data_IF_307385310903
#
_entry.id   IF_307385310903
#
_cell.length_a   1.000
_cell.length_b   1.000
_cell.length_c   1.000
_cell.angle_alpha   90.00
_cell.angle_beta   90.00
_cell.angle_gamma   90.00
#
_symmetry.space_group_name_H-M   'P 1'
#
loop_
_entity.id
_entity.type
_entity.pdbx_description
1 polymer ?
#
# COMPACT_ATOMS: atom_id res chain seq x y z
N UNK A 1 -11.25 -6.28 -24.07
CA UNK A 1 -12.26 -5.06 -22.95
C UNK A 1 -11.12 -4.72 -22.00
N UNK A 2 -11.33 -3.23 -21.28
CA UNK A 2 -11.12 -3.26 -19.98
C UNK A 2 -12.13 -3.60 -18.49
N UNK A 3 -10.31 -4.05 -17.99
CA UNK A 3 -10.85 -4.64 -16.58
C UNK A 3 -10.94 -3.80 -15.44
N UNK A 4 -11.06 -3.47 -15.12
CA UNK A 4 -11.20 -2.43 -13.72
C UNK A 4 -10.78 -2.86 -12.48
N UNK A 5 -11.22 -4.17 -12.23
CA UNK A 5 -10.30 -4.64 -11.02
C UNK A 5 -8.74 -4.88 -11.24
N UNK A 6 -8.54 -5.06 -12.69
CA UNK A 6 -7.32 -5.53 -12.76
C UNK A 6 -6.24 -4.44 -12.88
N UNK A 7 -7.07 -3.26 -13.41
CA UNK A 7 -6.36 -2.32 -13.53
C UNK A 7 -6.09 -1.39 -12.22
N UNK A 8 -6.98 -1.67 -11.39
CA UNK A 8 -6.85 -1.50 -9.47
C UNK A 8 -5.66 -2.21 -9.09
N UNK A 9 -5.81 -3.27 -9.40
CA UNK A 9 -4.79 -4.00 -8.95
C UNK A 9 -3.38 -4.14 -9.15
N UNK A 10 -3.24 -3.53 -10.01
CA UNK A 10 -2.04 -3.21 -10.64
C UNK A 10 -1.60 -1.82 -10.16
N UNK A 11 -2.38 -0.82 -10.05
CA UNK A 11 -2.10 0.20 -9.14
C UNK A 11 -2.03 -0.06 -8.08
N UNK A 12 -2.28 -1.07 -7.16
CA UNK A 12 -1.86 -0.91 -5.90
C UNK A 12 -0.54 -1.65 -5.59
N UNK A 13 -0.14 -2.45 -6.89
CA UNK A 13 1.23 -3.32 -6.73
C UNK A 13 2.23 -2.19 -7.13
N UNK A 14 1.66 -1.28 -7.84
CA UNK A 14 2.77 -0.29 -8.39
C UNK A 14 3.18 0.45 -7.24
N UNK A 15 2.33 1.32 -6.55
CA UNK A 15 2.50 2.16 -5.28
C UNK A 15 3.41 0.95 -4.83
N UNK A 16 3.24 -0.31 -4.33
CA UNK A 16 4.34 -0.73 -3.14
C UNK A 16 5.48 -1.12 -4.11
N UNK A 17 5.62 -0.67 -5.53
CA UNK A 17 6.93 -1.44 -5.99
C UNK A 17 7.73 0.56 -6.13
N UNK A 18 7.25 1.29 -6.17
CA UNK A 18 7.47 2.59 -6.03
C UNK A 18 7.69 2.85 -4.70
N UNK A 19 7.10 2.73 -3.79
CA UNK A 19 7.24 2.77 -2.26
C UNK A 19 8.73 2.16 -1.79
N UNK A 20 9.08 0.75 -2.34
CA UNK A 20 10.61 -0.19 -2.40
C UNK A 20 11.35 0.56 -2.48
N UNK A 21 11.38 0.80 -4.17
CA UNK A 21 12.55 1.52 -5.03
C UNK A 21 13.09 3.26 -4.44
N UNK A 22 11.50 3.53 -3.81
CA UNK A 22 11.98 4.88 -2.86
C UNK A 22 13.05 4.99 -1.87
N UNK A 23 12.96 3.75 -1.29
CA UNK A 23 13.43 3.32 -0.13
C UNK A 23 14.74 3.32 -0.54
N UNK A 24 14.97 2.40 -1.69
CA UNK A 24 16.42 1.82 -1.55
C UNK A 24 17.30 3.10 -2.63
N UNK A 25 16.86 4.28 -3.33
CA UNK A 25 17.25 5.35 -3.58
C UNK A 25 17.85 6.55 -2.58
N UNK A 26 16.72 6.33 -1.24
CA UNK A 26 17.05 7.10 -0.32
C UNK A 26 18.02 6.86 0.09
N UNK A 27 18.20 5.29 0.49
CA UNK A 27 19.50 4.52 1.06
C UNK A 27 20.72 4.97 0.20
N UNK A 28 21.00 4.67 -0.44
CA UNK A 28 21.95 4.91 -2.00
C UNK A 28 22.17 6.30 -1.62
N UNK A 29 21.18 7.60 -1.59
CA UNK A 29 21.26 8.80 -1.58
C UNK A 29 22.43 8.95 -0.14
N UNK A 30 22.19 7.93 0.63
CA UNK A 30 22.01 8.51 1.90
C UNK A 30 21.44 9.70 3.07
N UNK A 31 20.35 9.69 2.73
CA UNK A 31 18.88 10.73 3.21
C UNK A 31 18.53 9.66 4.24
N UNK A 32 18.52 10.95 5.09
CA UNK A 32 17.06 10.32 6.58
C UNK A 32 15.75 10.07 6.58
N UNK A 33 15.29 10.43 5.44
CA UNK A 33 13.93 9.99 5.06
C UNK A 33 14.11 8.54 5.12
N UNK A 34 12.62 8.30 5.59
CA UNK A 34 11.87 6.61 5.30
C UNK A 34 11.01 6.79 4.17
N UNK A 35 11.12 5.63 3.37
CA UNK A 35 9.73 5.57 2.20
C UNK A 35 9.09 4.38 3.18
N UNK A 36 7.83 4.30 3.78
CA UNK A 36 7.05 3.25 4.13
C UNK A 36 5.95 2.77 3.10
N UNK A 37 5.10 2.16 3.42
CA UNK A 37 3.41 1.87 2.65
C UNK A 37 2.95 0.97 3.66
N UNK A 38 1.46 1.92 3.53
CA UNK A 38 0.23 0.85 4.77
C UNK A 38 -0.95 0.82 3.75
N UNK A 39 -1.49 0.04 4.47
CA UNK A 39 -2.99 -0.41 3.81
C UNK A 39 -3.93 -0.59 4.98
N UNK A 40 -5.63 0.01 4.77
CA UNK A 40 -6.35 0.17 5.59
C UNK A 40 -6.96 -0.95 5.71
N UNK A 41 -6.42 -2.29 5.41
CA UNK A 41 -7.60 -3.22 5.35
C UNK A 41 -8.95 -3.25 4.70
N UNK A 42 -10.27 -3.92 5.04
CA UNK A 42 -11.04 -3.92 4.14
C UNK A 42 -11.81 -2.95 5.16
N UNK A 43 -11.78 -1.59 4.68
CA UNK A 43 -12.34 -0.34 5.34
C UNK A 43 -13.73 -0.03 4.00
N UNK A 44 -14.89 0.31 4.93
CA UNK A 44 -15.98 1.13 4.09
C UNK A 44 -16.10 2.43 3.78
N UNK A 45 -15.08 2.44 2.77
CA UNK A 45 -14.59 3.72 2.33
C UNK A 45 -15.36 3.63 0.78
N UNK A 46 -15.60 4.77 0.12
CA UNK A 46 -16.74 5.15 -1.54
C UNK A 46 -16.12 4.00 -2.25
N UNK A 47 -14.73 2.96 -1.92
CA UNK A 47 -14.53 2.08 -2.75
C UNK A 47 -15.28 0.94 -3.31
N UNK A 48 -16.02 0.99 -1.86
CA UNK A 48 -16.51 -0.43 -2.30
C UNK A 48 -17.79 -0.48 -2.96
N UNK A 49 -18.66 0.66 -3.13
CA UNK A 49 -19.42 1.52 -3.61
C UNK A 49 -20.02 0.94 -4.77
N UNK A 50 -18.69 0.54 -5.68
CA UNK A 50 -18.63 0.41 -6.98
C UNK A 50 -18.27 -1.09 -7.56
N UNK A 51 -18.32 -2.30 -6.47
CA UNK A 51 -18.21 -3.23 -6.38
C UNK A 51 -19.73 -3.99 -5.74
N UNK A 52 -20.04 -4.59 -6.66
CA UNK A 52 -21.83 -5.78 -6.13
C UNK A 52 -21.53 -6.27 -4.71
N UNK A 53 -20.52 -6.89 -4.58
CA UNK A 53 -20.01 -7.98 -3.37
C UNK A 53 -19.74 -7.06 -2.15
N UNK A 54 -19.26 -6.01 -2.56
CA UNK A 54 -18.36 -5.07 -1.19
C UNK A 54 -19.72 -4.47 -0.89
N UNK A 55 -20.54 -4.06 -1.55
CA UNK A 55 -21.82 -3.39 -0.35
C UNK A 55 -22.49 -4.27 0.54
N UNK A 56 -22.58 -5.91 0.03
CA UNK A 56 -23.24 -6.72 1.04
C UNK A 56 -22.65 -6.86 2.10
N UNK A 57 -20.46 -7.02 1.91
CA UNK A 57 -19.96 -7.51 3.13
C UNK A 57 -19.25 -6.57 3.99
N UNK A 58 -20.06 -5.09 3.53
CA UNK A 58 -19.46 -4.10 4.23
C UNK A 58 -20.08 -3.71 5.70
N UNK A 59 -21.62 -4.32 5.77
CA UNK A 59 -21.49 -4.36 7.62
C UNK A 59 -21.23 -5.20 8.18
N UNK A 60 -20.41 -5.98 8.35
CA UNK A 60 -20.15 -7.12 8.72
C UNK A 60 -18.34 -7.17 8.95
N UNK A 61 -18.13 -6.59 7.73
CA UNK A 61 -16.32 -6.68 7.63
C UNK A 61 -15.92 -5.59 7.94
N UNK A 62 -16.09 -4.70 8.31
CA UNK A 62 -15.62 -3.09 7.20
C UNK A 62 -14.85 -2.38 8.55
N UNK A 63 -14.09 -2.31 8.62
CA UNK A 63 -13.42 -1.34 10.09
C UNK A 63 -13.94 0.26 9.82
N UNK A 64 -14.18 0.33 11.23
CA UNK A 64 -14.69 2.17 10.81
C UNK A 64 -13.32 2.92 10.48
N UNK A 65 -13.78 3.87 9.45
CA UNK A 65 -12.80 4.85 9.18
C UNK A 65 -11.97 5.10 9.79
N UNK A 66 -11.69 5.51 11.11
CA UNK A 66 -11.04 6.18 12.53
C UNK A 66 -9.61 4.65 12.16
N UNK A 67 -10.66 3.38 12.42
CA UNK A 67 -9.45 2.31 12.67
C UNK A 67 -8.56 2.25 11.22
N UNK A 68 -9.26 2.70 10.17
CA UNK A 68 -8.96 2.13 9.04
C UNK A 68 -7.64 3.46 8.53
N UNK A 69 -7.12 4.58 10.13
CA UNK A 69 -6.42 5.03 9.18
C UNK A 69 -5.15 4.89 10.54
N UNK A 70 -5.64 3.70 11.23
CA UNK A 70 -4.47 3.35 12.64
C UNK A 70 -2.86 2.75 11.60
N UNK A 71 -3.30 1.90 10.52
CA UNK A 71 -1.97 1.65 9.67
C UNK A 71 -0.97 2.80 9.18
N UNK A 72 -1.66 3.67 8.46
CA UNK A 72 -0.82 4.74 8.24
C UNK A 72 -0.19 5.66 9.04
N UNK A 73 -1.17 5.94 10.00
CA UNK A 73 -0.38 6.99 11.47
C UNK A 73 0.94 6.01 12.19
N UNK A 74 0.31 4.51 11.80
CA UNK A 74 1.50 4.02 12.53
C UNK A 74 2.84 4.18 11.78
N UNK A 75 2.77 3.57 10.10
CA UNK A 75 3.82 3.84 9.44
C UNK A 75 4.23 4.95 9.10
N UNK A 76 3.38 6.48 9.36
CA UNK A 76 4.34 7.70 9.38
C UNK A 76 4.78 8.07 10.91
N UNK A 77 4.18 7.73 11.92
CA UNK A 77 4.88 8.36 13.43
C UNK A 77 5.38 7.49 14.66
N UNK A 78 5.74 5.93 14.49
CA UNK A 78 5.64 4.89 15.22
C UNK A 78 7.57 5.16 15.28
N UNK A 79 7.82 4.86 16.39
CA UNK A 79 9.57 5.29 16.54
C UNK A 79 10.38 3.81 16.02
N UNK A 80 9.99 2.79 15.73
CA UNK A 80 10.61 1.74 15.45
C UNK A 80 10.07 1.15 14.03
N UNK A 81 9.54 2.27 13.02
CA UNK A 81 9.27 2.22 12.06
C UNK A 81 11.05 2.20 11.39
N UNK A 82 10.89 1.53 10.30
CA UNK A 82 11.74 1.01 9.22
C UNK A 82 11.41 1.34 8.06
N UNK A 83 12.61 2.01 7.40
CA UNK A 83 12.49 2.35 5.86
C UNK A 83 12.11 0.58 4.74
N UNK A 84 11.00 0.60 4.02
CA UNK A 84 10.85 -0.46 3.27
C UNK A 84 9.33 -0.85 4.28
N UNK A 85 8.92 -0.66 5.06
CA UNK A 85 8.23 -1.79 6.21
C UNK A 85 6.92 -1.41 5.60
N UNK A 86 5.76 -2.21 5.63
CA UNK A 86 4.48 -2.75 5.49
C UNK A 86 3.53 -2.94 6.63
N UNK A 87 2.58 -1.98 6.46
CA UNK A 87 1.63 -1.75 7.75
C UNK A 87 0.45 -1.91 6.95
N UNK A 88 -0.63 -3.17 7.71
CA UNK A 88 -1.96 -3.64 7.96
C UNK A 88 -2.41 -3.72 8.95
N UNK A 89 -3.77 -3.92 8.91
CA UNK A 89 -4.35 -4.47 10.02
C UNK A 89 -4.41 -6.01 10.46
N UNK A 90 -3.41 -6.20 11.65
CA UNK A 90 -2.73 -8.09 11.77
C UNK A 90 -3.94 -8.70 12.46
N UNK A 91 -5.10 -8.31 12.18
CA UNK A 91 -6.54 -9.47 12.30
C UNK A 91 -6.50 -9.96 11.37
N UNK A 92 -7.99 -10.67 11.14
CA UNK A 92 -8.07 -11.49 10.55
C UNK A 92 -8.09 -11.33 8.69
N UNK A 93 -6.79 -12.05 8.89
CA UNK A 93 -6.35 -12.01 7.17
C UNK A 93 -5.96 -11.02 6.83
N UNK A 94 -5.60 -10.05 7.45
CA UNK A 94 -4.97 -8.57 6.98
C UNK A 94 -6.13 -7.62 6.78
N UNK A 95 -7.55 -8.16 7.10
CA UNK A 95 -8.21 -6.95 6.78
C UNK A 95 -8.84 -6.62 8.32
N UNK A 96 -9.00 -6.96 9.24
CA UNK A 96 -9.39 -6.29 10.19
C UNK A 96 -8.41 -6.08 11.71
N UNK A 97 -8.41 -5.02 12.19
CA UNK A 97 -7.63 -5.28 13.30
C UNK A 97 -6.59 -4.23 13.78
N UNK A 98 -5.79 -3.72 14.77
CA UNK A 98 -4.78 -3.41 15.14
C UNK A 98 -3.55 -3.30 14.15
N UNK A 99 -3.16 -2.07 13.84
CA UNK A 99 -1.93 -1.84 12.93
C UNK A 99 -0.99 -2.82 13.33
N UNK A 100 -0.49 -3.94 12.47
CA UNK A 100 0.93 -4.94 12.46
C UNK A 100 1.36 -4.23 11.04
N UNK A 101 2.60 -5.33 11.70
CA UNK A 101 3.88 -4.80 10.38
C UNK A 101 3.46 -6.52 9.55
N UNK A 102 3.39 -6.50 7.78
CA UNK A 102 3.04 -7.12 7.63
C UNK A 102 3.83 -7.42 6.25
N UNK A 103 3.51 -8.80 5.60
CA UNK A 103 4.57 -9.14 4.25
C UNK A 103 3.70 -8.81 3.00
N UNK A 104 3.62 -7.89 1.93
CA UNK A 104 3.35 -7.75 1.29
C UNK A 104 3.61 -8.82 -0.08
N UNK A 105 2.86 -8.73 -1.35
CA UNK A 105 2.75 -9.86 -2.33
C UNK A 105 4.05 -10.19 -2.83
N UNK A 106 4.52 -11.71 -2.86
CA UNK A 106 6.04 -12.01 -3.65
C UNK A 106 6.45 -10.85 -4.92
N UNK A 107 5.57 -10.43 -5.75
CA UNK A 107 5.34 -9.25 -6.95
C UNK A 107 6.57 -8.01 -6.78
N UNK A 108 5.51 -7.62 -5.38
CA UNK A 108 6.09 -6.02 -4.73
C UNK A 108 7.30 -5.94 -4.41
N UNK A 109 7.74 -6.94 -4.56
CA UNK A 109 9.49 -7.21 -4.16
C UNK A 109 10.52 -7.33 -5.67
N UNK A 110 10.27 -7.56 -6.21
CA UNK A 110 10.49 -7.76 -7.74
C UNK A 110 11.42 -6.34 -7.79
N UNK A 111 12.75 -6.75 -7.93
CA UNK A 111 13.61 -4.76 -8.22
C UNK A 111 13.57 -4.59 -9.71
N UNK A 112 13.56 -5.83 -10.32
CA UNK A 112 13.70 -5.10 -12.10
C UNK A 112 12.77 -4.82 -12.61
N UNK A 113 11.75 -4.99 -11.88
CA UNK A 113 9.84 -4.48 -11.92
C UNK A 113 10.13 -2.84 -11.26
N UNK A 114 10.39 -3.09 -10.22
CA UNK A 114 10.55 -1.72 -9.51
C UNK A 114 11.24 -0.72 -9.81
N UNK A 115 12.52 -0.45 -10.65
CA UNK A 115 13.64 -0.07 -11.23
C UNK A 115 12.58 0.34 -12.33
N UNK A 116 12.54 -0.40 -13.55
CA UNK A 116 11.15 -0.66 -14.85
C UNK A 116 10.01 0.69 -14.41
N UNK A 117 9.01 0.00 -13.07
CA UNK A 117 8.08 1.52 -12.83
C UNK A 117 8.85 2.56 -12.69
N UNK A 118 9.99 2.74 -12.30
CA UNK A 118 10.22 4.02 -11.81
C UNK A 118 10.40 5.19 -12.98
N UNK A 119 11.84 4.14 -13.76
CA UNK A 119 11.93 5.09 -15.29
C UNK A 119 10.60 5.19 -16.21
N UNK A 120 10.00 4.47 -15.85
CA UNK A 120 8.07 4.98 -16.55
C UNK A 120 7.60 5.82 -16.04
N UNK A 121 7.44 5.89 -15.11
CA UNK A 121 6.88 6.83 -14.31
C UNK A 121 7.76 8.18 -14.57
N UNK A 122 8.69 8.39 -14.09
CA UNK A 122 9.72 9.19 -14.80
C UNK A 122 9.39 10.10 -16.10
N UNK A 123 9.29 9.08 -17.14
CA UNK A 123 9.18 9.31 -18.59
C UNK A 123 7.94 10.09 -18.57
N UNK A 124 6.60 9.36 -17.67
CA UNK A 124 5.27 9.82 -18.18
C UNK A 124 4.70 10.65 -17.42
N UNK A 125 5.83 11.47 -16.45
CA UNK A 125 5.04 12.27 -15.84
C UNK A 125 6.35 14.00 -15.86
N UNK A 126 7.31 13.76 -16.06
CA UNK A 126 8.63 14.74 -16.42
C UNK A 126 9.26 15.13 -15.10
N UNK A 127 9.26 13.88 -14.17
CA UNK A 127 9.86 14.36 -13.26
C UNK A 127 11.11 13.28 -12.46
N UNK A 128 11.67 13.45 -12.24
CA UNK A 128 12.84 13.14 -10.99
C UNK A 128 13.06 13.21 -9.77
#
# INVERSE_FOLDING_TARGET
AYDRQGAYTQSKLANLLFAYELQRRLETAGADTLSTAAHPGWTATNLQSHFTLGRLLNPIIAMKPEMGALPTLRAATATDVQGGDYYGPGGWQGMRGFPQKEQSSERSYDRDLAARLWTISEELTGVQ
#
